data_IF_935212127513
#
_entry.id   IF_935212127513
#
_cell.length_a   1.000
_cell.length_b   1.000
_cell.length_c   1.000
_cell.angle_alpha   90.00
_cell.angle_beta   90.00
_cell.angle_gamma   90.00
#
_symmetry.space_group_name_H-M   'P 1'
#
loop_
_entity.id
_entity.type
_entity.pdbx_description
1 polymer ?
#
# COMPACT_ATOMS: atom_id res chain seq x y z
N UNK A 1 26.82 42.56 18.02
CA UNK A 1 25.54 42.11 16.67
C UNK A 1 26.08 40.71 15.75
N UNK A 2 26.84 40.51 15.73
CA UNK A 2 27.49 39.01 15.34
C UNK A 2 26.78 37.83 15.38
N UNK A 3 26.86 37.73 16.91
CA UNK A 3 26.42 36.37 17.91
C UNK A 3 24.65 36.95 17.66
N UNK A 4 23.79 37.51 17.89
CA UNK A 4 22.64 38.24 17.58
C UNK A 4 22.16 37.48 16.27
N UNK A 5 22.92 38.18 15.05
CA UNK A 5 22.33 37.47 13.85
C UNK A 5 22.52 36.25 13.36
N UNK A 6 23.52 35.40 14.15
CA UNK A 6 23.83 33.81 13.58
C UNK A 6 22.63 33.42 14.79
N UNK A 7 22.30 33.47 15.66
CA UNK A 7 21.03 32.91 16.83
C UNK A 7 19.80 32.92 16.21
N UNK A 8 19.67 34.42 15.34
CA UNK A 8 18.36 35.08 14.41
C UNK A 8 18.42 33.77 13.35
N UNK A 9 19.03 33.89 12.91
CA UNK A 9 19.33 32.51 11.74
C UNK A 9 18.91 31.21 11.83
N UNK A 10 19.66 30.44 12.95
CA UNK A 10 20.05 29.51 13.00
C UNK A 10 18.35 28.84 13.78
N UNK A 11 17.89 29.79 14.65
CA UNK A 11 16.06 30.09 14.81
C UNK A 11 15.13 29.91 14.15
N UNK A 12 15.55 30.70 13.17
CA UNK A 12 14.52 30.95 11.37
C UNK A 12 14.67 29.77 10.94
N UNK A 13 15.97 29.06 10.76
CA UNK A 13 16.11 27.73 9.39
C UNK A 13 15.49 26.45 10.98
N UNK A 14 15.52 26.28 11.75
CA UNK A 14 14.93 25.51 12.54
C UNK A 14 13.77 25.69 12.50
N UNK A 15 12.64 26.55 13.22
CA UNK A 15 11.37 26.52 12.95
C UNK A 15 11.07 26.35 11.73
N UNK A 16 11.47 26.75 10.67
CA UNK A 16 11.39 26.63 9.07
C UNK A 16 11.41 24.98 9.08
N UNK A 17 12.87 24.08 9.18
CA UNK A 17 12.64 22.80 9.26
C UNK A 17 11.17 22.32 9.95
N UNK A 18 11.35 22.47 11.33
CA UNK A 18 10.19 22.02 11.97
C UNK A 18 8.31 21.97 11.72
N UNK A 19 8.10 23.39 10.76
CA UNK A 19 7.33 23.57 9.78
C UNK A 19 6.89 22.65 9.05
N UNK A 20 8.37 22.57 8.05
CA UNK A 20 8.04 21.73 6.80
C UNK A 20 7.84 19.86 7.17
N UNK A 21 8.20 19.72 8.66
CA UNK A 21 8.26 18.17 9.28
C UNK A 21 7.08 18.35 9.33
N UNK A 22 6.31 19.40 10.39
CA UNK A 22 4.87 19.55 10.40
C UNK A 22 3.95 19.29 9.60
N UNK A 23 4.24 19.98 9.06
CA UNK A 23 2.96 19.71 7.57
C UNK A 23 3.37 18.68 6.55
N UNK A 24 4.31 17.70 6.77
CA UNK A 24 4.14 16.73 5.92
C UNK A 24 3.91 15.78 7.01
N UNK A 25 4.44 15.65 8.40
CA UNK A 25 3.88 14.43 9.51
C UNK A 25 2.13 14.27 9.09
N UNK A 26 1.42 15.48 9.42
CA UNK A 26 0.16 16.19 9.41
C UNK A 26 -0.53 15.31 8.37
N UNK A 27 0.16 16.11 6.83
CA UNK A 27 -0.30 15.62 5.64
C UNK A 27 -0.59 14.28 5.51
N UNK A 28 0.54 13.30 5.98
CA UNK A 28 0.64 11.94 5.95
C UNK A 28 0.02 10.90 6.84
N UNK A 29 -0.32 12.03 8.10
CA UNK A 29 -1.05 10.90 9.20
C UNK A 29 -2.72 10.88 8.99
N UNK A 30 -2.92 11.81 8.20
CA UNK A 30 -4.30 11.52 7.22
C UNK A 30 -4.44 10.27 6.51
N UNK A 31 -5.91 9.45 6.74
CA UNK A 31 -6.19 8.40 5.63
C UNK A 31 -6.42 9.48 4.65
N UNK A 32 -5.93 8.17 3.41
CA UNK A 32 -6.04 8.81 1.84
C UNK A 32 -7.72 9.04 1.54
N UNK A 33 -7.92 10.37 0.83
CA UNK A 33 -9.62 10.28 0.72
C UNK A 33 -10.20 8.98 -0.29
N UNK A 34 -11.23 8.73 0.25
CA UNK A 34 -11.74 7.40 -0.66
C UNK A 34 -12.57 8.44 -1.81
N UNK A 35 -12.70 7.80 -3.09
CA UNK A 35 -13.44 8.52 -3.87
C UNK A 35 -15.22 8.05 -3.83
N UNK A 36 -15.66 9.01 -5.07
CA UNK A 36 -17.15 9.46 -4.57
C UNK A 36 -17.52 7.79 -4.89
N UNK A 37 -16.84 7.67 -6.17
CA UNK A 37 -17.56 5.70 -6.88
C UNK A 37 -17.25 4.59 -6.13
N UNK A 38 -16.41 4.78 -5.33
CA UNK A 38 -16.33 3.89 -4.50
C UNK A 38 -17.24 2.91 -4.01
N UNK A 39 -16.80 1.30 -4.36
CA UNK A 39 -17.60 0.08 -3.77
C UNK A 39 -16.89 -0.49 -3.09
N UNK A 40 -17.48 -0.40 -1.49
CA UNK A 40 -16.92 -1.29 -0.73
C UNK A 40 -16.72 -2.67 -1.04
N UNK A 41 -15.61 -4.00 -1.10
CA UNK A 41 -15.71 -4.88 -1.42
C UNK A 41 -15.00 -5.48 -0.36
N UNK A 42 -16.27 -6.62 0.32
CA UNK A 42 -15.97 -7.81 1.45
C UNK A 42 -14.98 -8.75 1.06
N UNK A 43 -14.79 -9.17 1.91
CA UNK A 43 -13.84 -10.74 2.36
C UNK A 43 -14.59 -11.43 2.01
N UNK A 44 -14.03 -12.77 1.19
CA UNK A 44 -14.79 -13.80 0.82
C UNK A 44 -15.61 -13.18 -0.51
N UNK A 45 -15.72 -12.47 -1.35
CA UNK A 45 -15.47 -11.99 -2.66
C UNK A 45 -14.67 -13.07 -3.66
N UNK A 46 -15.57 -14.04 -4.96
CA UNK A 46 -14.74 -14.57 -5.94
C UNK A 46 -14.89 -14.02 -6.90
N UNK A 47 -13.52 -14.27 -7.37
CA UNK A 47 -13.53 -14.14 -8.71
C UNK A 47 -12.76 -14.92 -9.74
N UNK A 48 -12.97 -15.05 -11.06
CA UNK A 48 -12.50 -15.66 -11.54
C UNK A 48 -10.81 -15.05 -12.30
N UNK A 49 -10.27 -14.10 -11.92
CA UNK A 49 -9.11 -13.30 -12.41
C UNK A 49 -8.33 -14.22 -11.67
N UNK A 50 -7.20 -14.53 -12.35
CA UNK A 50 -6.27 -15.41 -11.74
C UNK A 50 -6.75 -16.30 -11.56
N UNK A 51 -7.71 -17.45 -12.08
CA UNK A 51 -8.16 -18.72 -11.44
C UNK A 51 -6.90 -20.00 -11.85
N UNK A 52 -6.24 -19.36 -12.79
CA UNK A 52 -5.04 -20.09 -13.14
C UNK A 52 -4.06 -20.58 -12.31
N UNK A 53 -4.14 -19.84 -11.34
CA UNK A 53 -2.82 -20.09 -10.07
C UNK A 53 -3.86 -20.79 -8.84
N UNK A 54 -2.89 -21.81 -8.73
CA UNK A 54 -3.19 -22.91 -7.62
C UNK A 54 -3.07 -22.50 -6.45
N UNK A 55 -1.65 -21.75 -6.02
CA UNK A 55 -0.92 -21.22 -4.86
C UNK A 55 -1.86 -20.04 -4.52
N UNK A 56 -2.17 -19.89 -3.18
CA UNK A 56 -2.01 -18.28 -2.98
C UNK A 56 -2.05 -16.91 -3.37
N UNK A 57 -2.44 -15.95 -4.18
CA UNK A 57 -1.97 -14.74 -4.79
C UNK A 57 -1.52 -13.39 -3.76
N UNK A 58 -0.69 -12.87 -3.80
CA UNK A 58 -0.70 -11.38 -3.40
C UNK A 58 -0.03 -10.58 -4.54
N UNK A 59 -1.29 -9.42 -4.56
CA UNK A 59 -1.37 -8.20 -5.68
C UNK A 59 -0.47 -7.32 -4.63
N UNK A 60 0.17 -6.60 -5.00
CA UNK A 60 1.27 -5.45 -4.71
C UNK A 60 0.78 -4.39 -5.45
N UNK A 61 -0.12 -3.76 -4.77
CA UNK A 61 -0.56 -2.29 -5.79
C UNK A 61 0.47 -0.82 -5.54
N UNK A 62 1.14 -0.98 -6.57
CA UNK A 62 2.35 0.21 -6.33
C UNK A 62 2.13 1.16 -7.04
N UNK A 63 2.70 2.18 -6.60
CA UNK A 63 2.63 3.74 -7.29
C UNK A 63 4.38 4.11 -7.10
N UNK A 64 5.29 4.02 -8.84
CA UNK A 64 6.78 4.62 -7.85
C UNK A 64 7.02 6.04 -7.74
N UNK A 65 5.69 6.89 -7.89
CA UNK A 65 6.03 8.28 -7.79
C UNK A 65 5.43 8.66 -6.21
N UNK A 66 4.87 7.20 -5.69
CA UNK A 66 4.24 7.79 -4.34
C UNK A 66 5.34 7.43 -3.74
N UNK A 67 5.39 8.29 -2.42
CA UNK A 67 6.99 7.57 -1.33
C UNK A 67 6.60 6.70 -0.61
N UNK A 68 4.91 6.44 0.01
CA UNK A 68 4.74 5.33 0.82
C UNK A 68 5.07 3.63 0.47
N UNK A 69 5.17 3.78 -1.33
CA UNK A 69 4.94 2.69 -1.98
C UNK A 69 6.34 2.30 -2.08
N UNK A 70 7.57 3.77 -2.44
CA UNK A 70 9.05 3.21 -1.81
C UNK A 70 9.14 2.39 -0.51
N UNK A 71 9.21 3.34 0.35
CA UNK A 71 9.41 2.66 1.65
C UNK A 71 8.85 1.66 1.68
N UNK A 72 7.53 0.66 1.23
CA UNK A 72 7.40 -0.51 1.30
C UNK A 72 7.99 -1.27 0.76
N UNK A 73 8.86 -1.14 -0.86
CA UNK A 73 9.40 -1.81 -1.35
C UNK A 73 10.41 -2.85 -0.77
N UNK A 74 11.62 -2.74 0.06
CA UNK A 74 12.27 -3.74 0.88
C UNK A 74 11.53 -4.39 1.59
N UNK A 75 10.22 -3.82 1.97
CA UNK A 75 9.50 -5.08 2.83
C UNK A 75 8.68 -6.03 1.94
N UNK A 76 8.55 -5.66 0.39
CA UNK A 76 7.78 -6.51 -0.22
C UNK A 76 8.18 -7.75 -0.55
N UNK A 77 10.33 -7.12 -0.84
CA UNK A 77 10.93 -7.56 -1.63
C UNK A 77 11.41 -8.78 -0.64
N UNK A 78 11.24 -8.35 1.17
CA UNK A 78 11.95 -9.45 1.94
C UNK A 78 10.81 -10.79 2.14
N UNK A 79 9.14 -10.34 1.66
CA UNK A 79 8.40 -11.16 2.02
C UNK A 79 8.28 -12.17 0.32
N UNK A 80 8.72 -11.37 -0.54
CA UNK A 80 8.81 -12.61 -1.47
C UNK A 80 9.84 -13.31 -1.39
N UNK A 81 11.08 -12.62 -1.37
CA UNK A 81 12.22 -13.52 -0.53
C UNK A 81 11.75 -14.96 0.01
N UNK A 82 11.00 -14.91 0.91
CA UNK A 82 10.15 -15.69 2.24
C UNK A 82 9.55 -16.69 1.43
N UNK A 83 8.36 -16.26 0.75
CA UNK A 83 7.09 -17.07 0.28
C UNK A 83 7.01 -16.80 -1.03
N UNK A 84 7.73 -17.03 -1.89
CA UNK A 84 8.27 -16.93 -3.39
C UNK A 84 7.42 -18.52 -4.04
N UNK A 85 7.94 -19.60 -3.14
CA UNK A 85 7.94 -21.00 -3.61
C UNK A 85 6.64 -21.71 -3.06
N UNK A 86 5.80 -20.63 -2.22
CA UNK A 86 4.02 -21.16 -1.70
C UNK A 86 3.09 -19.94 -2.46
N UNK A 87 3.81 -19.01 -2.36
CA UNK A 87 2.73 -17.68 -2.70
C UNK A 87 3.29 -17.33 -4.60
N UNK A 88 2.05 -16.95 -4.95
CA UNK A 88 2.71 -15.92 -6.13
C UNK A 88 2.28 -14.70 -6.30
N UNK A 89 3.41 -14.15 -6.42
CA UNK A 89 3.31 -12.37 -6.44
C UNK A 89 3.44 -11.59 -7.29
N UNK A 90 2.66 -10.79 -7.42
CA UNK A 90 2.30 -9.53 -8.53
C UNK A 90 2.50 -7.93 -8.08
N UNK A 91 3.41 -7.35 -8.90
CA UNK A 91 2.98 -5.98 -8.94
C UNK A 91 1.82 -5.39 -9.54
N UNK A 92 0.97 -4.78 -9.19
CA UNK A 92 0.56 -4.18 -10.11
C UNK A 92 0.60 -2.58 -10.06
N UNK A 93 0.42 -2.17 -10.97
CA UNK A 93 1.11 -0.99 -11.49
C UNK A 93 0.07 -0.08 -12.54
N UNK A 94 -0.60 1.42 -12.01
CA UNK A 94 -1.56 2.02 -12.99
C UNK A 94 -0.61 1.90 -14.36
N UNK A 95 -1.17 1.86 -15.60
CA UNK A 95 -0.78 2.20 -16.73
C UNK A 95 -0.14 3.58 -16.98
N UNK A 96 -0.91 4.64 -16.29
CA UNK A 96 -0.29 6.44 -16.19
C UNK A 96 1.48 6.25 -15.27
N UNK A 97 1.84 5.12 -14.86
CA UNK A 97 3.12 4.94 -14.00
C UNK A 97 3.67 4.23 -14.85
N UNK A 98 3.64 3.13 -15.69
CA UNK A 98 4.54 2.17 -16.06
C UNK A 98 5.99 2.58 -16.23
N UNK A 99 5.53 4.07 -17.06
CA UNK A 99 7.15 4.55 -17.46
C UNK A 99 7.90 4.75 -16.92
N UNK A 100 7.38 4.88 -15.53
CA UNK A 100 8.34 5.22 -14.48
C UNK A 100 8.94 3.85 -13.45
N UNK A 101 7.97 2.82 -13.78
CA UNK A 101 8.28 1.56 -13.20
C UNK A 101 9.55 1.39 -13.50
N UNK A 102 10.95 0.95 -13.09
CA UNK A 102 11.93 0.41 -13.31
C UNK A 102 12.59 -1.02 -12.59
N UNK A 103 11.72 -2.23 -12.82
CA UNK A 103 11.84 -3.44 -12.92
C UNK A 103 12.39 -3.66 -11.81
N UNK A 104 11.23 -2.73 -9.85
CA UNK A 104 12.23 -2.72 -9.24
C UNK A 104 11.86 -4.03 -7.97
N UNK A 105 11.18 -5.24 -8.86
CA UNK A 105 10.85 -6.48 -7.85
C UNK A 105 10.92 -7.33 -8.77
N UNK A 106 11.79 -8.73 -8.20
CA UNK A 106 11.74 -10.17 -8.61
C UNK A 106 10.77 -10.66 -9.04
N UNK A 107 9.22 -9.75 -8.99
CA UNK A 107 8.25 -10.53 -9.38
C UNK A 107 7.63 -10.08 -10.46
N UNK A 108 6.20 -11.01 -10.91
CA UNK A 108 5.83 -10.32 -12.37
C UNK A 108 4.64 -9.33 -11.93
N UNK A 109 4.81 -8.76 -12.80
CA UNK A 109 4.66 -7.16 -13.51
C UNK A 109 2.73 -7.53 -14.24
N UNK A 110 2.09 -6.38 -13.55
CA UNK A 110 0.62 -6.39 -14.07
C UNK A 110 0.41 -5.18 -14.43
N UNK A 111 0.41 -4.36 -15.62
CA UNK A 111 -0.23 -3.29 -15.99
C UNK A 111 -2.00 -3.13 -15.40
N UNK A 112 -2.10 -2.31 -15.09
CA UNK A 112 -3.44 -1.73 -14.04
C UNK A 112 -4.50 -0.35 -14.99
N UNK A 113 -5.27 -0.60 -15.50
CA UNK A 113 -6.36 0.67 -15.98
C UNK A 113 -7.06 1.38 -14.91
N UNK A 114 -6.92 0.34 -13.71
CA UNK A 114 -8.06 0.65 -12.70
C UNK A 114 -8.97 -0.29 -12.72
N UNK A 115 -9.48 -1.75 -13.54
CA UNK A 115 -10.11 -2.33 -13.42
C UNK A 115 -10.06 -3.25 -12.94
N UNK A 116 -8.77 -3.93 -12.30
CA UNK A 116 -8.12 -4.63 -10.83
C UNK A 116 -8.24 -3.95 -9.66
N UNK A 117 -7.87 -2.79 -9.45
CA UNK A 117 -7.96 -2.00 -8.52
C UNK A 117 -9.65 -2.34 -8.04
N UNK A 118 -10.24 -1.76 -9.12
CA UNK A 118 -12.04 -1.53 -8.61
C UNK A 118 -12.70 -2.80 -8.18
N UNK A 119 -11.95 -3.93 -8.65
CA UNK A 119 -12.48 -5.28 -8.61
C UNK A 119 -12.38 -6.08 -7.47
N UNK A 120 -11.02 -4.99 -6.27
CA UNK A 120 -10.57 -5.77 -5.13
C UNK A 120 -10.68 -4.23 -4.05
N UNK A 121 -11.77 -3.23 -4.78
CA UNK A 121 -11.83 -2.14 -3.80
C UNK A 121 -10.75 -1.66 -3.21
N UNK A 122 -9.91 -1.74 -4.10
CA UNK A 122 -8.05 -0.79 -4.16
C UNK A 122 -8.23 0.61 -4.49
N UNK A 123 -8.02 1.59 -3.25
CA UNK A 123 -8.52 2.90 -3.95
C UNK A 123 -7.12 4.23 -3.72
N UNK A 124 -5.99 3.56 -3.14
CA UNK A 124 -4.69 4.07 -3.09
C UNK A 124 -3.16 3.00 -2.73
N UNK A 125 -2.56 3.43 -2.74
CA UNK A 125 -0.85 2.85 -3.06
C UNK A 125 -0.08 3.55 -1.65
N UNK A 126 0.45 2.50 -1.37
CA UNK A 126 0.74 0.62 -1.73
C UNK A 126 -0.50 0.19 -0.75
N UNK A 127 -1.16 -0.75 -1.99
CA UNK A 127 -2.51 -2.10 -0.41
C UNK A 127 -2.11 -3.32 -1.18
N UNK A 128 -2.39 -4.64 -0.44
CA UNK A 128 -2.07 -5.73 -0.73
C UNK A 128 -3.15 -6.02 -0.60
N UNK A 129 -3.92 -7.01 -1.90
CA UNK A 129 -4.46 -7.89 -2.08
C UNK A 129 -4.31 -9.50 -1.94
N UNK A 130 -5.09 -10.35 -1.46
CA UNK A 130 -4.21 -12.24 -1.26
C UNK A 130 -5.94 -12.82 -1.36
N UNK A 131 -5.12 -12.90 -2.78
CA UNK A 131 -6.16 -14.14 -3.03
C UNK A 131 -6.00 -15.94 -2.94
N UNK A 132 -7.01 -16.53 -2.24
CA UNK A 132 -6.85 -17.95 -2.20
C UNK A 132 -7.76 -18.60 -3.00
N UNK A 133 -7.76 -19.69 -4.20
CA UNK A 133 -8.62 -20.26 -4.76
C UNK A 133 -9.95 -19.05 -5.13
N UNK A 134 -9.87 -18.11 -5.68
CA UNK A 134 -10.40 -17.45 -6.54
C UNK A 134 -11.34 -16.64 -5.25
N UNK A 135 -10.60 -16.51 -3.74
CA UNK A 135 -11.65 -15.91 -2.76
C UNK A 135 -10.74 -14.65 -2.50
N UNK A 136 -11.36 -13.65 -2.47
CA UNK A 136 -10.92 -12.49 -1.78
C UNK A 136 -10.51 -12.62 -0.23
N UNK A 137 -9.11 -13.01 0.23
CA UNK A 137 -8.68 -13.26 1.49
C UNK A 137 -8.40 -11.84 2.61
N UNK A 138 -8.02 -11.11 1.88
CA UNK A 138 -7.48 -9.55 2.72
C UNK A 138 -7.30 -9.19 1.53
N UNK A 139 -7.82 -7.29 1.70
CA UNK A 139 -7.28 -5.88 1.20
C UNK A 139 -7.30 -4.89 1.96
N UNK A 140 -5.90 -4.31 2.01
CA UNK A 140 -5.50 -3.29 3.29
C UNK A 140 -4.13 -3.05 3.34
N UNK A 141 -3.57 -2.29 3.91
CA UNK A 141 -2.42 -1.99 4.19
C UNK A 141 -1.54 -3.06 4.33
N UNK A 142 -0.17 -2.90 4.19
CA UNK A 142 0.66 -3.38 4.90
C UNK A 142 1.10 -3.29 6.57
N UNK A 143 0.82 -2.28 7.12
CA UNK A 143 1.29 -2.17 8.24
C UNK A 143 0.41 -0.72 9.06
N UNK A 144 0.14 -0.72 10.47
CA UNK A 144 -0.16 0.52 11.03
C UNK A 144 0.83 1.48 10.66
N UNK A 145 1.99 1.43 10.70
CA UNK A 145 2.70 2.43 10.49
C UNK A 145 3.04 2.99 9.29
N UNK A 146 2.36 4.20 7.95
CA UNK A 146 2.59 4.42 7.09
C UNK A 146 4.17 4.22 6.15
N UNK A 147 5.29 3.90 6.80
CA UNK A 147 6.19 3.80 6.71
C UNK A 147 7.05 2.33 7.13
N UNK A 148 6.11 1.47 7.42
CA UNK A 148 6.33 -0.11 7.58
C UNK A 148 7.09 -0.19 8.75
N UNK A 149 7.32 0.47 9.82
CA UNK A 149 8.29 0.75 10.56
C UNK A 149 8.06 -0.27 12.07
N UNK A 150 6.05 -0.53 12.26
CA UNK A 150 5.82 -1.11 13.36
C UNK A 150 5.53 -3.11 13.09
N UNK A 151 6.87 -3.49 13.40
CA UNK A 151 7.17 -4.84 12.89
C UNK A 151 5.71 -5.98 13.66
N UNK A 152 4.77 -5.11 14.55
CA UNK A 152 3.69 -6.44 14.66
C UNK A 152 2.53 -6.17 13.99
N UNK A 153 2.49 -5.15 13.32
CA UNK A 153 1.37 -4.96 12.43
C UNK A 153 1.97 -5.24 10.71
N UNK A 154 2.81 -5.83 10.25
CA UNK A 154 3.03 -7.15 9.08
C UNK A 154 1.30 -7.49 8.52
N UNK A 155 0.54 -6.96 8.23
CA UNK A 155 -0.53 -7.86 8.36
C UNK A 155 -0.82 -8.58 7.18
N UNK A 156 -0.24 -8.10 5.79
CA UNK A 156 -0.08 -9.24 4.53
C UNK A 156 0.85 -10.52 5.31
N UNK A 157 2.20 -10.62 6.07
CA UNK A 157 2.29 -11.50 6.43
C UNK A 157 2.19 -12.25 7.46
N UNK A 158 1.09 -12.00 8.55
CA UNK A 158 -0.07 -12.34 9.32
C UNK A 158 -0.94 -13.26 9.03
N UNK A 159 -1.75 -12.69 7.89
CA UNK A 159 -2.38 -13.48 6.78
C UNK A 159 -1.93 -14.84 5.92
N UNK A 160 -0.71 -13.98 5.50
CA UNK A 160 0.18 -15.35 4.84
C UNK A 160 0.56 -16.55 5.78
N UNK A 161 1.32 -16.20 6.84
CA UNK A 161 1.33 -17.72 7.78
C UNK A 161 0.02 -18.07 8.17
N UNK A 162 -0.73 -17.35 8.33
CA UNK A 162 -2.22 -18.26 8.83
C UNK A 162 -2.77 -18.88 7.95
N UNK A 163 -2.55 -18.37 6.58
CA UNK A 163 -3.24 -19.24 5.31
C UNK A 163 -2.17 -20.62 4.84
N UNK A 164 -0.82 -20.11 5.50
CA UNK A 164 0.14 -21.25 4.92
C UNK A 164 0.31 -22.72 5.03
N UNK A 165 0.14 -22.29 6.73
CA UNK A 165 -0.07 -22.92 8.13
C UNK A 165 -1.23 -23.19 8.69
N UNK A 166 -2.45 -23.42 7.66
CA UNK A 166 -3.86 -23.62 7.65
C UNK A 166 -4.22 -23.06 8.80
N UNK A 167 -3.80 -22.34 9.77
CA UNK A 167 -4.57 -21.86 11.17
C UNK A 167 -5.87 -20.93 10.39
N UNK A 168 -6.55 -20.75 11.72
CA UNK A 168 -7.71 -19.42 11.32
C UNK A 168 -7.23 -18.32 11.57
N UNK A 169 -7.80 -17.20 10.44
CA UNK A 169 -7.11 -15.95 9.97
C UNK A 169 -8.22 -15.56 11.43
N UNK A 170 -6.79 -14.12 11.58
CA UNK A 170 -6.92 -13.73 12.93
C UNK A 170 -8.26 -12.30 12.68
N UNK A 171 -8.77 -12.37 13.70
CA UNK A 171 -9.62 -10.41 13.11
C UNK A 171 -8.36 -9.60 12.94
N UNK A 172 -8.66 -9.14 12.30
CA UNK A 172 -7.97 -7.23 11.78
C UNK A 172 -8.38 -6.41 12.25
N UNK A 173 -6.98 -5.60 12.67
CA UNK A 173 -7.72 -4.48 13.83
C UNK A 173 -8.04 -3.35 11.85
N UNK A 174 -9.09 -2.07 12.39
CA UNK A 174 -9.29 -1.64 11.19
C UNK A 174 -8.53 -0.63 10.69
N UNK A 175 -7.07 -0.55 11.26
CA UNK A 175 -6.19 -0.17 10.34
C UNK A 175 -5.47 -0.91 9.25
N UNK A 176 -6.14 -2.29 9.18
CA UNK A 176 -5.24 -2.59 8.43
C UNK A 176 -6.26 -2.87 7.13
N UNK A 177 -7.37 -2.30 7.03
CA UNK A 177 -8.44 -1.72 5.79
C UNK A 177 -8.14 -0.25 5.33
N UNK A 178 -8.07 0.33 6.62
CA UNK A 178 -8.15 1.65 6.07
C UNK A 178 -6.65 2.59 5.51
N UNK A 179 -6.90 2.74 4.45
CA UNK A 179 -5.97 2.99 3.43
C UNK A 179 -4.99 4.32 3.67
N UNK A 180 -4.02 3.87 3.95
CA UNK A 180 -2.60 5.20 3.67
C UNK A 180 -1.59 5.27 2.52
N UNK A 181 -1.60 5.99 2.41
CA UNK A 181 -0.66 5.97 0.35
C UNK A 181 -1.25 7.60 -0.31
N UNK A 182 -1.21 7.08 -1.24
CA UNK A 182 -1.61 7.91 -2.77
C UNK A 182 -2.53 7.76 -3.18
N UNK A 183 -3.68 8.57 -3.81
CA UNK A 183 -4.81 7.54 -4.29
C UNK A 183 -4.12 7.44 -6.00
N UNK A 184 -5.03 6.58 -6.66
CA UNK A 184 -4.61 5.54 -7.94
C UNK A 184 -5.12 6.98 -8.53
N UNK A 185 -4.30 7.14 -9.68
CA UNK A 185 -4.88 8.15 -10.89
C UNK A 185 -6.34 7.74 -11.52
N UNK A 186 -6.73 6.60 -11.81
CA UNK A 186 -7.97 6.27 -11.87
C UNK A 186 -9.02 7.12 -11.46
N UNK A 187 -8.89 7.67 -10.27
CA UNK A 187 -9.69 7.70 -9.05
C UNK A 187 -9.24 9.01 -9.09
N UNK A 188 -8.48 10.00 -9.56
CA UNK A 188 -8.53 11.14 -9.33
C UNK A 188 -9.58 12.35 -9.78
N UNK A 189 -10.33 11.70 -10.90
CA UNK A 189 -11.57 12.35 -10.91
C UNK A 189 -12.71 12.26 -10.29
N UNK A 190 -12.70 11.40 -9.33
CA UNK A 190 -13.72 11.07 -8.81
C UNK A 190 -13.26 11.69 -7.08
N UNK A 191 -12.10 12.16 -6.43
CA UNK A 191 -12.14 12.87 -5.28
C UNK A 191 -13.00 13.73 -4.67
N UNK A 192 -13.98 13.42 -3.68
CA UNK A 192 -14.61 14.31 -2.93
C UNK A 192 -13.60 15.38 -2.15
N UNK A 193 -13.65 16.49 -2.33
CA UNK A 193 -12.92 17.04 -1.48
C UNK A 193 -13.31 16.98 0.26
N UNK A 194 -12.28 17.23 0.66
CA UNK A 194 -12.59 16.92 2.39
C UNK A 194 -13.48 17.98 2.82
#
# INVERSE_FOLDING_TARGET
>A
MRKGLIIFIVTFCFLAICALLWKEYFRYSLPTSVPSNYKFVNAGLYTSLFKEYKDPILLHFFNPKCPCSKFNSSYIQSLHRRYKDRITFFAVVEQAHIKDYKDQFDFKLITDDGSIADTFGVYATPQAVILKDGKLIYRGNYNKARFCTDKDTYFPEIILDSLLNNKQLPNMPSAASQAYGCNLNSDLNFITTP
#
